data_IF_957508662666
#
_entry.id   IF_957508662666
#
_cell.length_a   1.000
_cell.length_b   1.000
_cell.length_c   1.000
_cell.angle_alpha   90.00
_cell.angle_beta   90.00
_cell.angle_gamma   90.00
#
_symmetry.space_group_name_H-M   'P 1'
#
loop_
_entity.id
_entity.type
_entity.pdbx_description
1 polymer ?
#
# COMPACT_ATOMS: atom_id res chain seq x y z
N UNK A 1 8.54 -17.35 18.46
CA UNK A 1 8.31 -17.71 17.02
C UNK A 1 8.17 -19.21 17.02
N UNK A 2 6.74 -19.48 17.32
CA UNK A 2 6.71 -21.01 16.84
C UNK A 2 6.04 -21.05 15.33
N UNK A 3 6.42 -21.39 14.48
CA UNK A 3 6.03 -21.37 13.10
C UNK A 3 4.31 -21.22 13.08
N UNK A 4 4.02 -20.74 12.19
CA UNK A 4 2.44 -20.67 11.44
C UNK A 4 2.34 -22.02 11.47
N UNK A 5 0.80 -22.74 11.33
CA UNK A 5 0.76 -24.11 11.19
C UNK A 5 0.08 -23.72 9.98
N UNK A 6 0.24 -24.92 8.73
CA UNK A 6 1.03 -24.88 7.46
C UNK A 6 -0.53 -24.24 6.86
N UNK A 7 -1.85 -24.83 7.48
CA UNK A 7 -3.57 -24.44 7.12
C UNK A 7 -3.70 -22.96 7.28
N UNK A 8 -2.95 -22.28 7.89
CA UNK A 8 -3.12 -20.53 8.24
C UNK A 8 -1.80 -19.74 7.28
N UNK A 9 -0.71 -20.57 7.12
CA UNK A 9 0.05 -19.76 5.88
C UNK A 9 -0.61 -19.60 4.73
N UNK A 10 -1.40 -20.92 4.05
CA UNK A 10 -2.72 -20.88 3.35
C UNK A 10 -3.67 -19.69 3.16
N UNK A 11 -4.17 -20.09 4.00
CA UNK A 11 -5.04 -18.95 4.33
C UNK A 11 -4.27 -17.49 4.02
N UNK A 12 -3.40 -17.33 4.70
CA UNK A 12 -2.47 -15.66 4.78
C UNK A 12 -2.50 -16.03 3.02
N UNK A 13 -1.92 -17.00 2.49
CA UNK A 13 -1.33 -16.36 1.05
C UNK A 13 -2.54 -16.61 0.49
N UNK A 14 -3.54 -16.98 0.33
CA UNK A 14 -4.98 -16.70 -0.17
C UNK A 14 -5.24 -15.87 -0.21
N UNK A 15 -5.94 -15.10 0.83
CA UNK A 15 -6.02 -14.06 1.32
C UNK A 15 -5.44 -12.71 0.76
N UNK A 16 -3.76 -12.62 0.99
CA UNK A 16 -2.61 -11.90 0.48
C UNK A 16 -2.34 -11.51 -1.35
N UNK A 17 -2.96 -12.96 -1.76
CA UNK A 17 -3.18 -12.67 -3.40
C UNK A 17 -4.33 -12.26 -3.93
N UNK A 18 -6.00 -12.40 -2.84
CA UNK A 18 -6.91 -12.39 -3.23
C UNK A 18 -7.06 -10.62 -3.23
N UNK A 19 -6.38 -10.27 -2.47
CA UNK A 19 -6.52 -8.83 -1.66
C UNK A 19 -5.70 -8.22 -3.18
N UNK A 20 -4.44 -8.66 -3.14
CA UNK A 20 -3.63 -7.77 -4.08
C UNK A 20 -4.21 -7.98 -5.83
N UNK A 21 -5.47 -8.77 -5.53
CA UNK A 21 -5.55 -9.06 -7.74
C UNK A 21 -6.99 -7.93 -7.28
N UNK A 22 -7.95 -7.68 -6.04
CA UNK A 22 -9.00 -7.14 -5.98
C UNK A 22 -8.26 -5.65 -6.27
N UNK A 23 -7.25 -5.51 -5.20
CA UNK A 23 -6.72 -3.97 -4.91
C UNK A 23 -5.88 -3.88 -6.36
N UNK A 24 -5.68 -4.02 -6.84
CA UNK A 24 -5.11 -3.99 -8.60
C UNK A 24 -5.73 -4.05 -9.32
N UNK A 25 -6.86 -4.50 -9.52
CA UNK A 25 -8.28 -3.74 -10.46
C UNK A 25 -8.73 -2.65 -9.97
N UNK A 26 -9.48 -2.53 -8.85
CA UNK A 26 -9.38 -1.54 -8.50
C UNK A 26 -8.81 0.03 -8.51
N UNK A 27 -7.25 -0.25 -8.11
CA UNK A 27 -6.59 0.63 -8.30
C UNK A 27 -6.29 0.89 -10.14
N UNK A 28 -6.73 -0.01 -10.98
CA UNK A 28 -6.04 0.14 -12.04
C UNK A 28 -7.58 0.86 -12.85
N UNK A 29 -8.40 0.40 -12.36
CA UNK A 29 -9.81 0.96 -12.74
C UNK A 29 -10.11 2.64 -12.39
N UNK A 30 -9.99 3.00 -10.87
CA UNK A 30 -10.10 4.29 -10.33
C UNK A 30 -8.84 4.99 -10.67
N UNK A 31 -7.69 4.66 -10.70
CA UNK A 31 -6.41 5.35 -10.62
C UNK A 31 -6.46 5.86 -9.45
N UNK A 32 -6.59 5.38 -8.39
CA UNK A 32 -6.61 6.08 -7.19
C UNK A 32 -5.20 5.47 -6.28
N UNK A 33 -4.51 4.38 -6.57
CA UNK A 33 -3.33 3.78 -6.16
C UNK A 33 -3.42 2.58 -5.35
N UNK A 34 -3.13 1.69 -5.52
CA UNK A 34 -3.92 0.15 -4.53
C UNK A 34 -3.81 0.18 -3.05
N UNK A 35 -3.09 1.35 -2.31
CA UNK A 35 -3.01 1.24 -0.68
C UNK A 35 -4.60 1.71 -0.24
N UNK A 36 -5.60 2.18 -0.82
CA UNK A 36 -6.91 2.12 -0.83
C UNK A 36 -7.25 1.11 -0.12
N UNK A 37 -7.18 0.12 -0.96
CA UNK A 37 -8.04 -1.57 -0.87
C UNK A 37 -6.78 -2.36 -0.34
N UNK A 38 -5.18 -2.22 -0.46
CA UNK A 38 -4.45 -3.25 0.31
C UNK A 38 -4.15 -3.08 1.26
N UNK A 39 -3.91 -2.21 1.75
CA UNK A 39 -4.07 -1.55 3.86
C UNK A 39 -4.70 -2.09 4.28
N UNK A 40 -6.41 -1.91 4.06
CA UNK A 40 -6.88 -2.59 4.75
C UNK A 40 -7.16 -4.01 5.21
N UNK A 41 -7.18 -4.63 3.62
CA UNK A 41 -6.52 -5.89 3.50
C UNK A 41 -5.68 -6.48 4.49
N UNK A 42 -4.61 -5.83 4.02
CA UNK A 42 -3.37 -5.93 4.70
C UNK A 42 -3.91 -5.99 6.76
N UNK A 43 -4.54 -5.03 7.25
CA UNK A 43 -4.55 -4.78 8.53
C UNK A 43 -5.76 -6.01 8.60
N UNK A 44 -6.64 -6.17 8.49
CA UNK A 44 -7.70 -7.71 9.20
C UNK A 44 -6.66 -8.60 8.75
N UNK A 45 -6.06 -8.74 7.65
CA UNK A 45 -5.22 -10.19 7.49
C UNK A 45 -4.73 -10.55 8.47
N UNK A 46 -3.50 -9.58 9.31
CA UNK A 46 -2.53 -9.44 10.41
C UNK A 46 -3.55 -9.13 11.40
N UNK A 47 -4.59 -8.80 11.55
CA UNK A 47 -5.64 -8.86 12.48
C UNK A 47 -6.06 -10.32 12.96
N UNK A 48 -6.49 -11.21 12.24
CA UNK A 48 -7.22 -12.16 12.01
C UNK A 48 -5.66 -13.37 12.52
N UNK A 49 -4.40 -13.31 12.07
CA UNK A 49 -3.20 -14.26 12.56
C UNK A 49 -2.98 -13.47 13.34
N UNK A 50 -2.84 -12.70 14.21
CA UNK A 50 -2.68 -12.33 15.51
C UNK A 50 -1.22 -12.07 15.29
N UNK A 51 -1.09 -11.22 14.16
CA UNK A 51 0.70 -10.83 14.03
C UNK A 51 1.05 -9.15 14.34
N UNK A 52 -0.16 -8.93 14.24
CA UNK A 52 -0.53 -7.37 14.14
C UNK A 52 0.08 -6.73 15.49
N UNK A 53 -0.66 -7.16 16.22
CA UNK A 53 0.00 -6.70 18.08
C UNK A 53 -0.58 -5.15 18.08
N UNK A 54 0.25 -4.43 18.79
CA UNK A 54 0.27 -2.93 19.10
C UNK A 54 0.55 -1.87 17.62
N UNK A 55 1.09 -2.72 16.91
CA UNK A 55 1.46 -1.34 15.42
C UNK A 55 0.82 -2.54 14.15
N UNK A 56 0.00 -3.14 14.28
CA UNK A 56 -0.56 -3.49 12.85
C UNK A 56 -0.77 -2.71 12.02
N UNK A 57 -1.30 -1.42 12.17
CA UNK A 57 -1.23 -0.41 10.87
C UNK A 57 -0.11 0.22 10.62
N UNK A 58 1.02 0.37 11.58
CA UNK A 58 2.35 0.59 10.74
C UNK A 58 2.82 -0.06 9.82
N UNK A 59 2.44 -1.53 10.43
CA UNK A 59 2.60 -3.00 9.46
C UNK A 59 2.24 -3.20 8.26
N UNK A 60 0.69 -2.72 8.09
CA UNK A 60 0.25 -2.63 7.23
C UNK A 60 0.64 -1.76 6.03
N UNK A 61 0.35 -0.43 6.51
CA UNK A 61 1.15 0.99 5.86
C UNK A 61 2.47 0.40 5.11
N UNK A 62 3.21 0.14 6.36
CA UNK A 62 4.53 -0.29 5.29
C UNK A 62 4.35 -1.18 3.98
N UNK A 63 3.68 -2.35 5.04
CA UNK A 63 3.60 -3.31 3.85
C UNK A 63 3.11 -2.95 2.40
N UNK A 64 2.31 -2.32 2.66
CA UNK A 64 1.36 -1.73 1.38
C UNK A 64 2.21 -0.83 0.92
N UNK A 65 3.47 0.26 1.24
CA UNK A 65 4.22 1.15 0.35
C UNK A 65 4.85 0.42 -0.63
N UNK A 66 5.98 -0.65 0.41
CA UNK A 66 6.67 -1.73 -0.35
C UNK A 66 5.93 -2.42 -1.73
N UNK A 67 4.62 -2.66 -1.77
CA UNK A 67 3.70 -3.29 -2.85
C UNK A 67 3.45 -2.21 -4.02
N UNK A 68 3.41 -0.83 -3.53
CA UNK A 68 3.27 0.20 -4.11
C UNK A 68 4.30 0.73 -5.38
N UNK A 69 5.47 0.92 -4.57
CA UNK A 69 7.09 0.73 -5.31
C UNK A 69 7.15 -0.17 -6.00
N UNK A 70 6.98 -1.58 -5.94
CA UNK A 70 6.81 -2.68 -6.54
C UNK A 70 5.99 -2.32 -8.22
N UNK A 71 5.00 -2.10 -7.74
CA UNK A 71 4.06 -2.26 -9.02
C UNK A 71 3.75 -0.98 -9.34
N UNK A 72 4.17 0.33 -9.31
CA UNK A 72 5.04 1.72 -9.60
C UNK A 72 6.23 1.01 -10.49
N UNK A 73 6.77 0.56 -10.50
CA UNK A 73 8.06 0.35 -11.04
C UNK A 73 7.44 -0.80 -12.18
N UNK A 74 6.79 -1.87 -12.26
CA UNK A 74 6.31 -2.67 -13.10
C UNK A 74 5.30 -1.63 -14.42
N UNK A 75 4.47 -0.60 -13.76
CA UNK A 75 3.86 0.29 -14.46
C UNK A 75 4.33 1.18 -15.28
N UNK A 76 5.67 1.76 -14.45
CA UNK A 76 6.52 2.56 -15.37
C UNK A 76 7.55 1.75 -16.64
N UNK A 77 7.36 0.84 -16.50
CA UNK A 77 8.32 0.11 -17.34
C UNK A 77 7.06 -0.32 -18.58
N UNK A 78 6.10 -0.82 -18.37
CA UNK A 78 5.31 -0.73 -19.38
C UNK A 78 4.95 0.47 -20.32
N UNK A 79 4.18 1.29 -19.12
CA UNK A 79 4.31 2.88 -19.71
C UNK A 79 5.32 3.16 -20.66
N UNK A 80 6.51 3.22 -20.31
CA UNK A 80 7.69 3.58 -21.63
C UNK A 80 7.84 2.70 -22.58
N UNK A 81 7.45 1.78 -22.38
CA UNK A 81 7.62 0.28 -23.34
C UNK A 81 6.58 1.29 -24.82
N UNK A 82 5.35 1.34 -23.96
CA UNK A 82 4.48 2.37 -25.05
C UNK A 82 4.88 3.98 -25.66
N UNK A 83 5.70 4.16 -24.91
CA UNK A 83 6.39 5.83 -25.32
C UNK A 83 5.24 6.60 -25.00
N UNK A 84 4.46 6.47 -23.86
CA UNK A 84 3.54 7.05 -23.08
C UNK A 84 3.99 7.78 -21.52
N UNK A 85 5.44 7.98 -21.72
CA UNK A 85 5.85 8.45 -20.54
C UNK A 85 7.24 9.52 -20.91
N UNK A 86 6.37 10.83 -20.04
CA UNK A 86 7.48 11.89 -20.35
C UNK A 86 8.67 11.92 -19.67
N UNK A 87 10.06 11.96 -20.32
CA UNK A 87 11.09 11.78 -19.40
C UNK A 87 11.51 12.61 -18.89
N UNK A 88 11.04 14.13 -19.14
CA UNK A 88 11.52 15.55 -18.29
C UNK A 88 10.57 15.43 -17.13
N UNK A 89 9.54 15.49 -16.93
CA UNK A 89 8.27 15.09 -15.74
C UNK A 89 8.83 14.53 -14.82
N UNK A 90 9.34 12.78 -15.44
CA UNK A 90 9.55 12.27 -14.30
C UNK A 90 11.04 12.11 -14.12
N UNK A 91 11.91 12.64 -14.54
CA UNK A 91 13.28 13.17 -13.98
C UNK A 91 13.53 14.24 -13.03
N UNK A 92 12.47 15.36 -13.27
CA UNK A 92 12.20 16.44 -12.47
C UNK A 92 11.64 15.86 -11.03
N UNK A 93 10.29 15.72 -11.07
CA UNK A 93 9.61 15.00 -10.12
C UNK A 93 10.16 13.92 -9.27
N UNK A 94 11.01 13.05 -10.03
CA UNK A 94 11.07 11.69 -8.79
C UNK A 94 11.82 12.11 -7.78
N UNK A 95 12.89 12.97 -7.76
CA UNK A 95 13.49 13.46 -6.44
C UNK A 95 12.61 13.84 -5.42
N UNK A 96 11.36 14.97 -5.87
CA UNK A 96 10.60 15.71 -5.42
C UNK A 96 9.78 14.61 -4.49
N UNK A 97 9.29 13.84 -5.37
CA UNK A 97 8.31 12.28 -4.55
C UNK A 97 8.72 11.39 -3.94
N UNK A 98 10.38 11.40 -4.76
CA UNK A 98 11.09 10.23 -3.32
C UNK A 98 11.74 10.55 -1.72
N UNK A 99 11.60 11.92 -2.07
CA UNK A 99 12.20 12.66 -0.78
C UNK A 99 10.87 13.37 0.17
N UNK A 100 9.65 13.46 -0.19
CA UNK A 100 8.74 13.89 -0.15
C UNK A 100 7.98 12.62 0.80
N UNK A 101 7.87 11.47 -0.23
CA UNK A 101 7.57 9.86 0.22
C UNK A 101 8.76 9.61 1.49
N UNK A 102 9.81 9.47 1.30
CA UNK A 102 10.91 9.25 2.49
C UNK A 102 10.39 10.12 3.84
N UNK A 103 10.25 11.73 3.63
CA UNK A 103 9.62 12.56 4.70
C UNK A 103 8.53 12.00 5.34
N UNK A 104 7.26 11.13 4.64
CA UNK A 104 6.21 10.89 4.45
C UNK A 104 6.19 9.48 5.27
N UNK A 105 7.47 8.87 5.05
CA UNK A 105 7.38 7.36 5.88
C UNK A 105 7.98 7.51 6.82
N UNK A 106 9.57 8.27 7.14
CA UNK A 106 9.50 8.92 8.32
C UNK A 106 8.83 9.36 9.47
N UNK A 107 8.06 10.45 9.30
CA UNK A 107 6.87 10.92 10.08
C UNK A 107 6.03 9.76 10.30
N UNK A 108 4.97 8.77 9.29
CA UNK A 108 4.34 7.97 9.74
C UNK A 108 5.10 6.61 10.45
N UNK A 109 6.18 6.86 10.29
CA UNK A 109 7.31 5.75 11.71
C UNK A 109 7.21 5.64 12.69
N UNK A 110 6.77 7.41 13.15
CA UNK A 110 6.99 8.29 14.69
C UNK A 110 5.49 8.17 15.33
N UNK A 111 4.75 8.51 14.04
CA UNK A 111 2.99 8.86 14.17
C UNK A 111 2.73 7.68 15.42
N UNK A 112 1.82 8.07 16.37
CA UNK A 112 1.11 7.32 17.36
C UNK A 112 -0.20 6.12 16.43
N UNK A 113 -0.41 5.18 16.74
CA UNK A 113 -1.68 4.21 15.76
C UNK A 113 -2.80 4.72 16.00
N UNK A 114 -3.37 5.76 16.25
CA UNK A 114 -4.44 6.79 16.57
C UNK A 114 -3.85 7.78 15.52
N UNK A 115 -3.10 8.49 15.50
CA UNK A 115 -3.00 9.45 15.05
C UNK A 115 -2.89 8.90 13.15
N UNK A 116 -2.10 7.67 13.27
CA UNK A 116 -2.04 7.11 11.71
C UNK A 116 -3.06 6.65 11.16
N UNK A 117 -4.18 6.11 12.32
CA UNK A 117 -5.36 5.92 11.90
C UNK A 117 -6.77 7.14 11.66
N UNK A 118 -6.65 7.88 12.03
CA UNK A 118 -7.26 9.20 11.81
C UNK A 118 -6.78 9.73 10.27
N UNK A 119 -5.78 10.29 10.13
CA UNK A 119 -4.86 10.61 8.71
C UNK A 119 -5.08 9.22 7.99
N UNK A 120 -5.28 8.37 7.78
CA UNK A 120 -5.49 7.06 7.06
C UNK A 120 -7.42 7.09 6.67
N UNK A 121 -8.00 7.41 7.82
CA UNK A 121 -9.58 7.24 7.30
C UNK A 121 -9.57 8.49 7.20
N UNK A 122 -9.35 9.57 7.28
CA UNK A 122 -9.54 10.68 6.48
C UNK A 122 -9.29 10.71 4.67
N UNK A 123 -7.85 10.45 4.75
CA UNK A 123 -7.81 10.47 3.06
C UNK A 123 -8.78 9.28 2.61
N UNK A 124 -8.90 7.74 3.26
CA UNK A 124 -10.32 7.57 2.62
C UNK A 124 -11.44 7.68 2.54
N UNK A 125 -12.30 8.63 3.32
CA UNK A 125 -12.88 9.53 3.34
C UNK A 125 -13.20 10.41 2.32
N UNK A 126 -12.11 10.96 1.92
CA UNK A 126 -11.76 11.95 0.89
C UNK A 126 -11.87 11.51 -0.68
N UNK A 127 -10.98 10.28 -0.50
CA UNK A 127 -10.75 9.11 -1.91
C UNK A 127 -12.85 8.80 -2.01
N UNK A 128 -12.79 8.43 -1.40
CA UNK A 128 -14.77 7.88 -1.09
C UNK A 128 -15.85 8.72 -1.69
N UNK A 129 -14.91 10.46 -1.46
CA UNK A 129 -15.75 11.34 -1.92
C UNK A 129 -15.97 11.97 -3.32
N UNK A 130 -14.36 11.88 -3.91
CA UNK A 130 -14.16 11.95 -5.11
C UNK A 130 -14.64 10.87 -6.32
N UNK A 131 -15.13 9.68 -5.98
CA UNK A 131 -15.52 8.82 -6.57
C UNK A 131 -17.04 8.77 -6.53
#
# INVERSE_FOLDING_TARGET
MTALPLNELLMLLAALVAAGLAGGVVAGLFGVGGGTVIVPALFYAFEVLGVGGESNLHVAVGTSLLTIVATSLRSLKAHRSHGAVDEAVLKSWTPWVGLGGLVGAAIAGVASMEGLAIVYGVCLALIGLQL
#
